data_IF_176901416356
#
_entry.id   IF_176901416356
#
_cell.length_a   1.000
_cell.length_b   1.000
_cell.length_c   1.000
_cell.angle_alpha   90.00
_cell.angle_beta   90.00
_cell.angle_gamma   90.00
#
_symmetry.space_group_name_H-M   'P 1'
#
loop_
_entity.id
_entity.type
_entity.pdbx_description
1 polymer ?
#
# COMPACT_ATOMS: atom_id res chain seq x y z
N UNK A 1 14.56 -19.40 50.82
CA UNK A 1 15.37 -19.62 49.27
C UNK A 1 14.63 -19.09 48.24
N UNK A 2 16.00 -18.16 47.55
CA UNK A 2 15.78 -17.05 47.08
C UNK A 2 14.84 -17.74 45.48
N UNK A 3 14.60 -17.64 45.04
CA UNK A 3 13.87 -18.04 43.38
C UNK A 3 14.38 -17.24 42.91
N UNK A 4 15.24 -17.73 41.68
CA UNK A 4 16.18 -17.16 40.47
C UNK A 4 15.15 -16.62 39.58
N UNK A 5 14.90 -15.00 39.57
CA UNK A 5 14.14 -14.24 39.04
C UNK A 5 14.23 -14.03 37.52
N UNK A 6 15.59 -14.18 36.76
CA UNK A 6 16.25 -13.84 35.87
C UNK A 6 15.44 -13.98 34.01
N UNK A 7 14.86 -15.51 34.34
CA UNK A 7 13.87 -16.02 33.27
C UNK A 7 12.73 -14.91 32.63
N UNK A 8 11.81 -14.62 33.52
CA UNK A 8 11.01 -14.23 33.46
C UNK A 8 11.01 -12.73 33.17
N UNK A 9 11.53 -11.98 32.99
CA UNK A 9 12.07 -10.76 32.41
C UNK A 9 12.44 -10.76 31.31
N UNK A 10 13.47 -11.64 30.67
CA UNK A 10 13.96 -11.74 29.16
C UNK A 10 12.88 -11.76 28.30
N UNK A 11 12.12 -12.66 28.06
CA UNK A 11 10.63 -13.32 27.93
C UNK A 11 9.63 -12.24 27.91
N UNK A 12 9.52 -11.49 28.69
CA UNK A 12 8.88 -9.54 28.37
C UNK A 12 9.16 -9.10 27.66
N UNK A 13 10.44 -8.68 27.53
CA UNK A 13 11.36 -8.24 26.55
C UNK A 13 11.07 -8.75 24.86
N UNK A 14 11.41 -9.92 24.79
CA UNK A 14 10.99 -10.26 23.34
C UNK A 14 9.80 -10.15 23.23
N UNK A 15 8.74 -10.71 23.79
CA UNK A 15 7.24 -9.79 23.57
C UNK A 15 6.98 -8.52 23.23
N UNK A 16 7.59 -7.57 23.90
CA UNK A 16 7.57 -6.11 23.96
C UNK A 16 8.27 -5.85 22.50
N UNK A 17 9.52 -6.19 22.19
CA UNK A 17 10.18 -6.01 20.63
C UNK A 17 9.49 -6.72 19.60
N UNK A 18 8.27 -7.99 19.84
CA UNK A 18 7.59 -8.33 18.82
C UNK A 18 6.35 -7.37 18.61
N UNK A 19 5.68 -7.02 19.65
CA UNK A 19 4.55 -6.32 19.64
C UNK A 19 4.79 -4.75 18.93
N UNK A 20 6.25 -4.22 19.19
CA UNK A 20 6.48 -3.07 18.46
C UNK A 20 6.72 -3.53 17.23
N UNK A 21 7.27 -4.55 16.81
CA UNK A 21 8.03 -4.49 15.24
C UNK A 21 6.27 -4.89 14.28
N UNK A 22 5.69 -5.74 15.00
CA UNK A 22 4.13 -5.56 14.41
C UNK A 22 3.14 -4.48 14.21
N UNK A 23 3.64 -3.53 15.37
CA UNK A 23 2.80 -2.07 15.29
C UNK A 23 3.69 -1.64 14.18
N UNK A 24 4.66 -1.01 13.76
CA UNK A 24 5.89 -0.91 12.79
C UNK A 24 5.48 -1.43 11.82
N UNK A 25 4.94 -2.98 11.73
CA UNK A 25 4.89 -3.58 10.19
C UNK A 25 3.15 -2.91 9.82
N UNK A 26 1.94 -3.09 11.01
CA UNK A 26 0.92 -2.21 10.33
C UNK A 26 1.33 -0.98 9.84
N UNK A 27 2.02 0.10 11.02
CA UNK A 27 2.24 1.04 10.04
C UNK A 27 2.85 1.70 8.53
N UNK A 28 3.47 0.78 8.07
CA UNK A 28 4.08 0.51 7.30
C UNK A 28 2.87 -0.01 5.91
N UNK A 29 2.23 -1.18 6.45
CA UNK A 29 1.03 -1.28 5.61
C UNK A 29 -0.31 -0.13 5.46
N UNK A 30 -0.28 0.56 6.78
CA UNK A 30 -1.59 1.06 6.75
C UNK A 30 -0.77 2.68 4.93
N UNK A 31 0.50 2.50 5.18
CA UNK A 31 0.93 3.86 4.30
C UNK A 31 1.01 3.34 3.12
N UNK A 32 0.92 2.09 2.81
CA UNK A 32 0.76 1.40 1.32
C UNK A 32 -0.51 1.64 0.99
N UNK A 33 -1.27 1.52 1.85
CA UNK A 33 -2.88 1.15 1.50
C UNK A 33 -3.17 2.27 0.60
N UNK A 34 -2.67 3.58 1.93
CA UNK A 34 -3.08 5.26 1.35
C UNK A 34 -2.52 5.60 -0.14
N UNK A 35 -1.70 5.16 0.02
CA UNK A 35 -1.21 5.73 -1.50
C UNK A 35 -1.78 4.67 -2.67
N UNK A 36 -2.27 3.70 -2.39
CA UNK A 36 -3.32 2.17 -3.24
C UNK A 36 -4.41 3.57 -3.76
N UNK A 37 -4.94 4.20 -2.10
CA UNK A 37 -6.03 4.34 -2.95
C UNK A 37 -6.13 5.92 -3.24
N UNK A 38 -4.81 7.30 -2.84
CA UNK A 38 -4.45 8.06 -3.55
C UNK A 38 -4.46 7.51 -5.27
N UNK A 39 -3.59 6.90 -5.73
CA UNK A 39 -3.89 5.91 -7.19
C UNK A 39 -4.65 5.61 -7.97
N UNK A 40 -6.26 5.18 -6.80
CA UNK A 40 -7.41 4.88 -7.57
C UNK A 40 -8.05 5.68 -7.83
N UNK A 41 -7.79 7.32 -6.84
CA UNK A 41 -8.51 8.33 -7.15
C UNK A 41 -7.61 8.93 -8.66
N UNK A 42 -6.84 8.99 -9.24
CA UNK A 42 -6.25 9.41 -10.53
C UNK A 42 -6.66 7.94 -11.55
N UNK A 43 -7.03 7.26 -10.99
CA UNK A 43 -7.00 6.13 -12.36
C UNK A 43 -8.90 6.65 -12.67
N UNK A 44 -8.72 6.16 -13.94
CA UNK A 44 -10.28 6.57 -14.76
C UNK A 44 -11.32 5.52 -14.31
N UNK A 45 -12.20 5.97 -13.51
CA UNK A 45 -12.89 4.88 -13.22
C UNK A 45 -14.43 4.64 -14.25
N UNK A 46 -14.58 3.25 -14.31
CA UNK A 46 -15.39 2.78 -15.34
C UNK A 46 -16.73 3.41 -14.65
N UNK A 47 -17.57 3.93 -15.37
CA UNK A 47 -18.62 4.58 -14.87
C UNK A 47 -19.87 3.52 -14.39
N UNK A 48 -20.34 3.37 -13.08
CA UNK A 48 -21.10 2.48 -12.60
C UNK A 48 -20.51 1.62 -11.66
N UNK A 49 -19.08 1.45 -11.45
CA UNK A 49 -18.37 0.80 -10.48
C UNK A 49 -18.25 1.02 -9.30
N UNK A 50 -19.44 0.43 -8.44
CA UNK A 50 -19.30 0.75 -7.15
C UNK A 50 -18.54 0.08 -5.57
N UNK A 51 -17.78 -0.62 -6.58
CA UNK A 51 -16.27 -1.32 -5.71
C UNK A 51 -15.30 -0.78 -6.36
N UNK A 52 -14.18 -0.42 -5.23
CA UNK A 52 -12.56 -0.41 -5.36
C UNK A 52 -12.22 -1.44 -6.11
N UNK A 53 -11.10 -1.22 -6.59
CA UNK A 53 -10.09 -1.78 -7.83
C UNK A 53 -9.36 -2.79 -6.20
N UNK A 54 -8.95 -4.06 -6.94
CA UNK A 54 -7.95 -4.89 -6.57
C UNK A 54 -6.91 -4.43 -6.41
N UNK A 55 -5.94 -4.76 -5.71
CA UNK A 55 -4.30 -4.12 -5.83
C UNK A 55 -3.50 -4.51 -7.73
N UNK A 56 -3.79 -5.26 -7.65
CA UNK A 56 -3.29 -5.89 -8.52
C UNK A 56 -4.06 -4.51 -9.94
N UNK A 57 -5.38 -5.01 -10.17
CA UNK A 57 -6.40 -3.85 -11.15
C UNK A 57 -5.74 -2.80 -11.05
N UNK A 58 -5.47 -2.05 -9.99
CA UNK A 58 -5.29 -0.55 -10.33
C UNK A 58 -3.71 -0.65 -10.21
N UNK A 59 -2.81 -1.24 -10.21
CA UNK A 59 -1.42 -1.37 -10.77
C UNK A 59 -1.89 -1.40 -12.37
N UNK A 60 -2.13 -2.45 -12.51
CA UNK A 60 -3.04 -2.96 -14.34
C UNK A 60 -3.16 -1.59 -14.94
N UNK A 61 -4.47 -0.90 -14.35
CA UNK A 61 -5.15 -0.21 -14.77
C UNK A 61 -4.53 1.56 -14.93
N UNK A 62 -3.29 1.75 -13.71
CA UNK A 62 -2.19 2.81 -13.68
C UNK A 62 -1.29 2.52 -14.98
N UNK A 63 -0.93 1.21 -15.30
CA UNK A 63 0.04 1.39 -16.68
C UNK A 63 -1.15 1.90 -17.51
N UNK A 64 -1.78 1.40 -17.78
CA UNK A 64 -2.69 1.37 -19.14
C UNK A 64 -2.87 2.66 -19.21
N UNK A 65 -3.81 4.20 -18.22
CA UNK A 65 -3.48 4.69 -18.23
C UNK A 65 -2.79 5.72 -18.60
N UNK A 66 -1.22 5.63 -18.06
CA UNK A 66 -0.43 5.95 -18.27
C UNK A 66 -0.06 5.97 -19.74
N UNK A 67 0.08 4.66 -20.71
CA UNK A 67 0.05 4.54 -22.23
C UNK A 67 -1.13 5.24 -22.95
N UNK A 68 -2.12 4.99 -22.46
CA UNK A 68 -3.51 6.11 -23.59
C UNK A 68 -3.07 7.07 -22.86
N UNK A 69 -2.30 8.35 -21.77
CA UNK A 69 -1.89 9.50 -21.79
C UNK A 69 -0.87 9.84 -22.93
N UNK A 70 -0.04 8.82 -22.90
CA UNK A 70 1.44 9.03 -23.52
C UNK A 70 0.93 8.85 -25.47
N UNK A 71 0.00 7.94 -25.72
CA UNK A 71 -0.60 7.82 -27.25
C UNK A 71 -0.96 9.20 -27.72
N UNK A 72 -2.44 9.91 -26.84
CA UNK A 72 -2.72 11.42 -26.98
C UNK A 72 -1.77 12.40 -27.07
N UNK A 73 -0.65 12.18 -26.14
CA UNK A 73 -0.02 13.25 -26.46
C UNK A 73 0.86 13.63 -27.92
N UNK A 74 1.38 12.10 -28.03
CA UNK A 74 2.22 12.04 -29.47
C UNK A 74 1.53 12.14 -30.24
N UNK A 75 -0.35 11.29 -30.59
CA UNK A 75 -0.94 12.00 -31.51
C UNK A 75 -1.04 13.58 -31.50
N UNK A 76 -1.39 14.37 -30.56
CA UNK A 76 -1.50 15.63 -30.70
C UNK A 76 -0.20 16.11 -31.06
N UNK A 77 0.97 15.73 -30.77
CA UNK A 77 2.48 16.59 -31.52
C UNK A 77 2.54 16.18 -33.21
N UNK A 78 1.52 15.04 -33.52
CA UNK A 78 1.57 14.89 -35.17
C UNK A 78 0.40 16.17 -36.16
N UNK A 79 -0.57 16.42 -35.19
CA UNK A 79 -1.67 17.24 -35.57
C UNK A 79 -1.53 17.98 -36.05
N UNK A 80 -0.60 19.41 -35.20
CA UNK A 80 -0.48 20.68 -35.55
C UNK A 80 1.20 21.07 -36.45
#
# INVERSE_FOLDING_TARGET
MPVNGSGYRENHSIGRRRVDANMRERQRMRTINQAFEELRNVIPKQSGRKQKLSKYETLRMAYFHILDLLDELTISDWSN
#
